data_IF_887377015905
#
_entry.id   IF_887377015905
#
_cell.length_a   1.000
_cell.length_b   1.000
_cell.length_c   1.000
_cell.angle_alpha   90.00
_cell.angle_beta   90.00
_cell.angle_gamma   90.00
#
_symmetry.space_group_name_H-M   'P 1'
#
loop_
_entity.id
_entity.type
_entity.pdbx_description
1 polymer ?
#
# COMPACT_ATOMS: atom_id res chain seq x y z
N UNK A 1 9.62 21.13 -36.60
CA UNK A 1 9.99 20.11 -35.67
C UNK A 1 10.02 20.69 -34.15
N UNK A 2 9.15 19.49 -33.69
CA UNK A 2 9.09 19.99 -31.83
C UNK A 2 10.09 19.72 -31.03
N UNK A 3 10.81 20.61 -30.75
CA UNK A 3 11.71 20.59 -29.69
C UNK A 3 11.10 19.53 -28.40
N UNK A 4 10.18 19.46 -27.90
CA UNK A 4 9.62 18.75 -27.37
C UNK A 4 9.67 17.10 -27.06
N UNK A 5 9.52 16.64 -28.53
CA UNK A 5 9.83 15.00 -29.07
C UNK A 5 11.37 14.74 -29.05
N UNK A 6 12.31 15.89 -29.09
CA UNK A 6 13.28 15.82 -28.89
C UNK A 6 14.03 15.15 -27.46
N UNK A 7 13.38 16.19 -26.77
CA UNK A 7 13.71 16.02 -25.05
C UNK A 7 13.70 14.37 -24.77
N UNK A 8 12.09 14.10 -25.14
CA UNK A 8 11.59 12.96 -24.58
C UNK A 8 12.44 11.81 -25.41
N UNK A 9 12.95 11.55 -26.22
CA UNK A 9 13.80 10.93 -27.06
C UNK A 9 15.31 10.44 -26.06
N UNK A 10 16.10 12.08 -25.93
CA UNK A 10 17.06 11.82 -25.44
C UNK A 10 17.08 11.11 -23.74
N UNK A 11 15.87 11.49 -23.29
CA UNK A 11 15.53 10.80 -22.02
C UNK A 11 15.72 9.20 -21.87
N UNK A 12 15.10 8.78 -23.11
CA UNK A 12 14.66 7.08 -23.35
C UNK A 12 15.98 6.54 -23.48
N UNK A 13 17.30 7.18 -24.11
CA UNK A 13 18.28 7.14 -24.34
C UNK A 13 19.30 6.91 -23.39
N UNK A 14 19.44 7.51 -22.17
CA UNK A 14 20.02 7.84 -21.41
C UNK A 14 19.90 6.50 -20.30
N UNK A 15 18.44 6.31 -20.75
CA UNK A 15 18.12 5.22 -19.31
C UNK A 15 18.45 3.69 -19.80
N UNK A 16 18.56 3.89 -21.06
CA UNK A 16 19.15 2.43 -22.48
C UNK A 16 20.79 2.14 -21.88
N UNK A 17 21.48 3.26 -21.76
CA UNK A 17 23.09 3.59 -21.85
C UNK A 17 23.71 3.04 -20.76
N UNK A 18 22.41 3.21 -19.11
CA UNK A 18 23.11 2.63 -18.00
C UNK A 18 22.65 0.97 -17.65
N UNK A 19 22.19 0.43 -18.74
CA UNK A 19 21.71 -1.26 -18.40
C UNK A 19 22.92 -2.30 -18.48
N UNK A 20 24.04 -1.74 -19.34
CA UNK A 20 25.03 -2.54 -19.64
C UNK A 20 26.53 -2.39 -18.82
N UNK A 21 26.35 -2.49 -18.11
CA UNK A 21 27.52 -3.14 -17.13
C UNK A 21 27.06 -3.42 -15.44
N UNK A 22 27.44 -4.87 -16.21
CA UNK A 22 27.94 -5.57 -14.56
C UNK A 22 27.79 -7.15 -14.57
N UNK A 23 28.73 -8.36 -15.26
CA UNK A 23 28.44 -9.62 -14.62
C UNK A 23 28.97 -9.55 -12.94
N UNK A 24 27.69 -10.28 -12.23
CA UNK A 24 27.90 -10.96 -11.25
C UNK A 24 27.14 -12.10 -10.87
N UNK A 25 28.06 -12.66 -10.41
CA UNK A 25 27.60 -14.36 -10.25
C UNK A 25 26.60 -14.85 -9.10
N UNK A 26 25.80 -16.11 -9.86
CA UNK A 26 24.99 -16.82 -9.07
C UNK A 26 25.37 -17.17 -7.88
N UNK A 27 24.51 -16.87 -7.07
CA UNK A 27 24.35 -17.41 -5.77
C UNK A 27 23.37 -18.29 -5.52
N UNK A 28 23.54 -19.55 -4.87
CA UNK A 28 23.21 -20.10 -4.68
C UNK A 28 21.88 -20.10 -3.56
N UNK A 29 20.67 -20.88 -3.36
CA UNK A 29 19.76 -21.14 -2.19
C UNK A 29 20.73 -21.79 -1.09
N UNK A 30 20.42 -21.88 0.26
CA UNK A 30 20.43 -22.07 1.09
C UNK A 30 18.88 -21.85 2.16
N UNK A 31 18.86 -22.35 2.71
CA UNK A 31 17.22 -22.74 2.99
C UNK A 31 17.50 -22.74 4.21
N UNK A 32 17.33 -22.21 5.38
CA UNK A 32 17.60 -22.40 7.25
C UNK A 32 16.36 -22.21 7.37
N UNK A 33 15.56 -22.90 8.25
CA UNK A 33 14.29 -22.86 9.14
C UNK A 33 14.53 -22.13 10.36
N UNK A 34 13.84 -20.85 10.58
CA UNK A 34 13.96 -20.43 11.79
C UNK A 34 12.86 -20.84 12.30
N UNK A 35 13.35 -21.08 13.58
CA UNK A 35 12.78 -21.43 14.86
C UNK A 35 11.68 -20.55 15.48
N UNK A 36 10.40 -20.27 15.76
CA UNK A 36 10.20 -19.25 16.36
C UNK A 36 10.37 -19.51 17.69
N UNK A 37 10.85 -17.68 18.38
CA UNK A 37 11.27 -17.55 19.64
C UNK A 37 9.47 -17.28 20.57
N UNK A 38 9.74 -18.16 21.82
CA UNK A 38 8.77 -17.64 22.62
C UNK A 38 8.99 -16.91 23.77
N UNK A 39 8.20 -15.73 23.47
CA UNK A 39 8.18 -15.15 24.97
C UNK A 39 7.11 -15.22 25.55
N UNK A 40 8.09 -15.23 26.99
CA UNK A 40 7.49 -15.01 28.35
C UNK A 40 7.89 -13.60 28.72
N UNK A 41 7.06 -12.84 29.37
CA UNK A 41 6.97 -11.58 29.92
C UNK A 41 6.66 -11.62 31.38
N UNK A 42 8.42 -11.46 31.65
CA UNK A 42 8.20 -11.40 32.87
C UNK A 42 8.86 -9.79 33.21
N UNK A 43 8.15 -9.05 34.00
CA UNK A 43 8.02 -7.41 34.13
C UNK A 43 8.88 -7.38 34.85
N UNK A 44 9.62 -6.04 35.24
CA UNK A 44 10.75 -5.34 36.29
C UNK A 44 12.35 -5.37 35.74
N UNK A 45 12.21 -3.83 34.44
CA UNK A 45 13.33 -3.84 34.09
C UNK A 45 13.58 -2.39 33.61
N UNK A 46 14.12 -1.30 33.85
CA UNK A 46 14.63 -0.12 33.32
C UNK A 46 14.41 -0.12 31.65
N UNK A 47 13.57 0.71 30.99
CA UNK A 47 12.98 0.80 29.73
C UNK A 47 14.17 1.42 28.67
N UNK A 48 14.94 0.80 28.45
CA UNK A 48 16.30 0.98 27.14
C UNK A 48 15.33 1.67 26.51
N UNK A 49 15.26 2.67 25.96
CA UNK A 49 14.44 3.28 24.87
C UNK A 49 14.98 2.97 23.90
N UNK A 50 14.40 1.55 23.35
CA UNK A 50 14.95 1.32 21.74
C UNK A 50 14.21 1.86 20.59
N UNK A 51 15.26 2.41 20.10
CA UNK A 51 15.45 3.75 19.10
C UNK A 51 14.97 3.02 18.02
N UNK A 52 13.58 3.25 17.84
CA UNK A 52 13.14 3.02 16.19
C UNK A 52 13.83 3.80 15.48
N UNK A 53 14.10 2.92 14.29
CA UNK A 53 14.92 3.41 13.00
C UNK A 53 13.37 3.87 12.19
N UNK A 54 13.21 4.91 11.76
CA UNK A 54 12.21 5.53 10.71
C UNK A 54 12.64 4.89 9.65
N UNK A 55 13.19 4.95 8.95
CA UNK A 55 13.74 4.21 7.90
C UNK A 55 13.40 2.40 7.75
N UNK A 56 13.17 2.28 8.93
CA UNK A 56 12.66 0.58 8.81
C UNK A 56 10.73 -0.08 9.28
N UNK A 57 10.52 0.40 7.82
CA UNK A 57 8.69 -0.12 7.84
C UNK A 57 8.09 -1.08 9.06
N UNK A 58 9.31 -2.39 8.80
CA UNK A 58 8.49 -3.64 10.09
C UNK A 58 8.64 -3.30 11.58
N UNK A 59 9.13 -1.94 12.10
CA UNK A 59 9.70 -1.50 13.21
C UNK A 59 8.09 -0.84 13.80
N UNK A 60 7.08 -0.65 12.47
CA UNK A 60 5.84 -0.18 12.75
C UNK A 60 4.94 -1.11 12.55
N UNK A 61 5.13 -2.62 12.55
CA UNK A 61 4.13 -3.65 12.21
C UNK A 61 3.57 -3.89 13.73
N UNK A 62 2.03 -3.66 13.43
CA UNK A 62 1.43 -4.14 14.34
C UNK A 62 0.52 -5.85 14.15
N UNK A 63 0.32 -5.93 13.07
CA UNK A 63 -0.40 -7.61 13.04
C UNK A 63 0.18 -8.20 11.61
N UNK A 64 0.65 -8.96 11.43
CA UNK A 64 0.43 -10.21 10.14
C UNK A 64 -0.43 -10.72 9.83
N UNK A 65 -1.88 -10.00 9.83
CA UNK A 65 -2.70 -10.97 9.64
C UNK A 65 -3.09 -11.94 8.96
N UNK A 66 -2.59 -13.08 10.05
CA UNK A 66 -3.22 -14.07 9.67
C UNK A 66 -4.41 -14.95 10.23
N UNK A 67 -4.87 -13.52 10.80
CA UNK A 67 -6.59 -14.40 12.03
C UNK A 67 -7.04 -15.19 10.42
N UNK A 68 -7.84 -15.96 10.97
CA UNK A 68 -8.85 -17.04 10.11
C UNK A 68 -10.35 -17.21 10.88
N UNK A 69 -11.26 -16.83 10.02
CA UNK A 69 -12.56 -16.43 10.69
C UNK A 69 -13.56 -17.87 9.71
N UNK A 70 -13.43 -18.94 11.08
CA UNK A 70 -14.51 -20.33 10.76
C UNK A 70 -15.77 -20.09 10.03
N UNK A 71 -16.39 -18.85 10.96
CA UNK A 71 -17.54 -18.55 10.88
C UNK A 71 -18.37 -18.19 9.16
N UNK A 72 -16.93 -18.13 8.53
CA UNK A 72 -17.12 -17.25 7.19
C UNK A 72 -17.23 -18.46 6.31
N UNK A 73 -18.53 -19.08 5.25
CA UNK A 73 -18.41 -19.88 4.68
C UNK A 73 -17.44 -20.52 3.49
N UNK A 74 -17.05 -19.14 2.92
CA UNK A 74 -15.91 -18.82 1.97
C UNK A 74 -14.33 -18.87 2.02
N UNK A 75 -14.47 -18.58 3.71
CA UNK A 75 -12.78 -18.25 4.10
C UNK A 75 -11.41 -19.07 3.62
N UNK A 76 -11.86 -20.46 3.32
CA UNK A 76 -10.62 -20.97 2.54
C UNK A 76 -10.24 -20.29 1.01
N UNK A 77 -11.69 -20.38 0.20
CA UNK A 77 -11.54 -19.88 -1.07
C UNK A 77 -10.71 -18.05 -0.96
N UNK A 78 -11.47 -17.11 0.08
CA UNK A 78 -10.93 -15.93 0.08
C UNK A 78 -9.39 -15.97 -0.10
N UNK A 79 -8.89 -17.25 1.11
CA UNK A 79 -7.16 -17.23 1.21
C UNK A 79 -6.33 -17.62 0.23
N UNK A 80 -7.05 -19.15 -0.37
CA UNK A 80 -6.70 -19.22 -1.81
C UNK A 80 -6.51 -18.28 -2.84
N UNK A 81 -7.27 -16.93 -2.71
CA UNK A 81 -7.00 -16.31 -3.62
C UNK A 81 -6.16 -14.64 -2.97
N UNK A 82 -5.01 -15.28 -1.99
CA UNK A 82 -3.98 -14.52 -1.20
C UNK A 82 -4.60 -13.38 -0.48
N UNK A 83 -6.30 -13.19 0.25
CA UNK A 83 -6.84 -12.46 1.13
C UNK A 83 -6.35 -13.21 2.43
N UNK A 84 -5.98 -12.29 3.48
CA UNK A 84 -5.45 -12.27 4.53
C UNK A 84 -6.32 -11.20 5.99
N UNK A 85 -6.10 -11.36 7.43
CA UNK A 85 -7.59 -10.61 7.60
C UNK A 85 -6.79 -10.21 9.00
N UNK A 86 -6.56 -9.11 9.33
CA UNK A 86 -5.92 -8.23 10.45
C UNK A 86 -6.90 -8.61 11.64
N UNK A 87 -6.14 -8.51 12.56
CA UNK A 87 -7.21 -8.54 13.97
C UNK A 87 -8.03 -7.00 14.21
N UNK A 88 -7.88 -6.43 13.68
CA UNK A 88 -9.04 -5.06 13.82
C UNK A 88 -10.02 -5.36 12.88
N UNK A 89 -10.23 -6.52 12.01
CA UNK A 89 -10.93 -6.79 11.01
C UNK A 89 -10.70 -6.54 9.79
N UNK A 90 -9.86 -5.98 9.37
CA UNK A 90 -9.87 -5.57 7.98
C UNK A 90 -8.53 -6.03 7.41
N UNK A 91 -8.34 -5.95 6.14
CA UNK A 91 -7.98 -6.96 5.05
C UNK A 91 -6.77 -6.89 4.73
N UNK A 92 -5.69 -7.87 4.29
CA UNK A 92 -4.48 -7.43 3.01
C UNK A 92 -4.50 -8.14 2.37
N UNK A 93 -3.89 -7.90 1.31
CA UNK A 93 -3.88 -8.99 0.18
C UNK A 93 -2.29 -9.62 0.36
N UNK A 94 -1.58 -10.61 -0.25
CA UNK A 94 -0.74 -10.92 -0.04
C UNK A 94 -0.16 -10.72 -1.37
N UNK A 95 1.17 -10.12 -1.22
CA UNK A 95 2.05 -9.64 -2.92
C UNK A 95 2.06 -10.51 -3.75
N UNK A 96 1.73 -10.50 -5.01
CA UNK A 96 2.52 -11.56 -5.72
C UNK A 96 3.97 -11.35 -5.98
N UNK A 97 5.11 -11.80 -6.08
CA UNK A 97 6.04 -11.73 -6.82
C UNK A 97 6.88 -10.73 -7.23
N UNK A 98 7.67 -10.07 -7.43
CA UNK A 98 7.53 -8.75 -8.57
C UNK A 98 7.88 -9.42 -10.17
N UNK A 99 7.83 -8.63 -10.95
CA UNK A 99 7.96 -9.17 -12.20
C UNK A 99 8.99 -8.37 -13.33
N UNK A 100 9.42 -8.80 -14.37
CA UNK A 100 9.97 -7.64 -15.62
C UNK A 100 11.41 -8.21 -15.14
N UNK A 101 11.66 -7.11 -15.93
CA UNK A 101 13.98 -7.09 -16.37
C UNK A 101 14.30 -6.56 -14.76
N UNK A 102 14.96 -7.51 -13.76
CA UNK A 102 15.37 -7.57 -12.71
C UNK A 102 14.19 -7.11 -11.34
N UNK A 103 13.20 -7.55 -11.87
CA UNK A 103 11.73 -7.38 -10.97
C UNK A 103 11.57 -5.93 -10.65
N UNK A 104 11.90 -5.00 -11.58
CA UNK A 104 11.51 -3.66 -11.48
C UNK A 104 9.86 -3.37 -11.70
N UNK A 105 8.92 -4.33 -11.75
CA UNK A 105 7.57 -4.69 -11.71
C UNK A 105 6.88 -5.15 -10.01
N UNK A 106 6.96 -4.65 -9.24
CA UNK A 106 6.27 -4.55 -8.01
C UNK A 106 5.04 -4.79 -8.38
N UNK A 107 4.49 -5.74 -7.65
CA UNK A 107 2.78 -5.51 -7.82
C UNK A 107 2.42 -5.13 -6.38
N UNK A 108 2.39 -4.27 -6.27
CA UNK A 108 2.04 -2.94 -5.25
C UNK A 108 0.77 -2.38 -5.31
N UNK A 109 0.64 -1.68 -6.27
CA UNK A 109 -0.55 -1.13 -6.65
C UNK A 109 -1.56 -1.89 -7.44
N UNK A 110 -1.36 -3.08 -7.50
CA UNK A 110 -2.14 -4.52 -7.71
C UNK A 110 -2.81 -4.75 -6.76
N UNK A 111 -1.99 -5.03 -5.10
CA UNK A 111 -2.47 -4.96 -3.74
C UNK A 111 -3.17 -4.33 -3.25
N UNK A 112 -2.54 -3.15 -3.22
CA UNK A 112 -3.35 -1.93 -3.05
C UNK A 112 -4.79 -2.30 -3.71
N UNK A 113 -4.56 -2.34 -4.41
CA UNK A 113 -6.36 -2.31 -5.65
C UNK A 113 -7.25 -3.49 -5.18
N UNK A 114 -6.17 -4.39 -5.04
CA UNK A 114 -7.16 -5.97 -4.21
C UNK A 114 -7.35 -5.67 -2.94
N UNK A 115 -7.15 -5.13 -2.30
CA UNK A 115 -7.23 -4.29 -0.79
C UNK A 115 -8.74 -3.62 -0.87
N UNK A 116 -8.88 -2.57 -1.84
CA UNK A 116 -9.63 -1.37 -1.88
C UNK A 116 -11.02 -2.45 -2.51
N UNK A 117 -10.85 -3.27 -3.73
CA UNK A 117 -12.16 -3.83 -4.00
C UNK A 117 -12.73 -4.43 -3.01
N UNK A 118 -12.00 -5.79 -2.43
CA UNK A 118 -12.59 -6.95 -1.18
C UNK A 118 -13.27 -5.46 -0.37
N UNK A 119 -11.98 -4.18 0.23
CA UNK A 119 -12.97 -3.70 1.03
C UNK A 119 -14.16 -2.44 0.74
N UNK A 120 -14.77 -2.51 0.05
CA UNK A 120 -15.84 -1.87 -1.09
C UNK A 120 -16.93 -2.85 -1.66
N UNK A 121 -16.39 -3.93 -1.79
CA UNK A 121 -17.21 -4.80 -2.45
C UNK A 121 -17.26 -6.27 -2.16
N UNK A 122 -16.47 -6.55 -0.76
CA UNK A 122 -16.60 -8.18 -0.69
C UNK A 122 -16.32 -9.11 -1.81
N UNK A 123 -15.16 -8.55 -2.41
CA UNK A 123 -15.29 -9.41 -3.18
C UNK A 123 -13.38 -9.65 -3.40
N UNK A 124 -12.64 -11.05 -3.79
CA UNK A 124 -11.53 -11.51 -3.83
C UNK A 124 -10.90 -11.13 -4.96
N UNK A 125 -10.47 -10.00 -5.34
CA UNK A 125 -9.63 -9.51 -6.65
C UNK A 125 -8.20 -10.08 -6.37
N UNK A 126 -8.23 -11.26 -6.97
CA UNK A 126 -6.03 -11.58 -7.09
C UNK A 126 -5.60 -10.77 -7.26
N UNK A 127 -4.37 -9.76 -6.71
CA UNK A 127 -3.71 -9.37 -7.67
C UNK A 127 -3.44 -9.43 -8.77
N UNK A 128 -2.53 -10.53 -9.27
CA UNK A 128 -1.38 -10.96 -10.04
C UNK A 128 -2.70 -11.32 -11.48
N UNK A 129 -3.49 -12.17 -11.06
CA UNK A 129 -4.48 -12.98 -12.13
C UNK A 129 -6.02 -12.05 -12.07
N UNK A 130 -6.11 -11.46 -11.79
CA UNK A 130 -7.51 -10.76 -11.99
C UNK A 130 -7.21 -9.00 -12.03
N UNK A 131 -6.31 -8.03 -11.41
CA UNK A 131 -6.12 -6.78 -10.89
C UNK A 131 -4.48 -6.54 -11.89
N UNK A 132 -4.07 -6.94 -12.08
CA UNK A 132 -3.21 -6.88 -13.25
C UNK A 132 -3.41 -6.37 -14.40
N UNK A 133 -4.37 -6.99 -14.85
CA UNK A 133 -5.07 -6.46 -16.28
C UNK A 133 -5.63 -5.59 -16.72
N UNK A 134 -5.80 -4.61 -15.50
CA UNK A 134 -6.49 -3.47 -15.30
C UNK A 134 -5.32 -1.99 -15.27
N UNK A 135 -4.38 -2.80 -14.53
CA UNK A 135 -3.35 -1.72 -14.25
C UNK A 135 -1.70 -1.87 -14.86
N UNK A 136 -1.98 -2.48 -16.62
CA UNK A 136 -1.08 -2.45 -17.66
C UNK A 136 0.02 -0.86 -17.96
N UNK A 137 0.72 -0.90 -17.44
CA UNK A 137 1.94 0.67 -17.42
C UNK A 137 3.11 0.15 -18.29
N UNK A 138 2.98 1.43 -19.06
CA UNK A 138 4.60 0.96 -19.86
C UNK A 138 5.78 1.15 -19.48
N UNK A 139 5.59 1.92 -17.88
CA UNK A 139 6.68 1.85 -16.72
C UNK A 139 6.70 0.94 -16.25
N UNK A 140 8.06 0.88 -15.32
CA UNK A 140 7.70 0.13 -13.97
C UNK A 140 7.34 0.20 -12.92
N UNK A 141 6.24 -0.20 -12.61
CA UNK A 141 5.15 -0.38 -11.53
C UNK A 141 4.34 0.80 -11.78
N UNK A 142 2.62 0.74 -11.24
CA UNK A 142 1.77 1.39 -11.78
C UNK A 142 1.68 2.79 -10.86
N UNK A 143 1.44 3.42 -12.32
CA UNK A 143 1.43 5.21 -11.92
C UNK A 143 -0.11 5.99 -11.33
N UNK A 144 0.15 6.94 -10.46
CA UNK A 144 -1.25 7.74 -10.01
C UNK A 144 -2.62 7.32 -10.84
N UNK A 145 -2.05 7.40 -12.11
CA UNK A 145 -3.31 7.80 -12.72
C UNK A 145 -3.72 6.31 -13.53
N UNK A 146 -2.53 5.70 -13.51
CA UNK A 146 -3.18 4.00 -14.26
C UNK A 146 -3.66 3.56 -13.12
N UNK A 147 -3.44 3.52 -11.89
CA UNK A 147 -4.09 3.31 -10.51
C UNK A 147 -5.65 3.64 -10.74
N UNK A 148 -5.80 4.79 -11.16
CA UNK A 148 -6.87 5.25 -10.75
C UNK A 148 -7.89 4.91 -11.69
N UNK A 149 -7.44 4.86 -12.95
CA UNK A 149 -8.24 4.60 -14.40
C UNK A 149 -8.24 3.05 -14.17
N UNK A 150 -7.57 2.01 -13.58
CA UNK A 150 -7.78 0.62 -13.54
C UNK A 150 -9.00 0.80 -12.22
N UNK A 151 -9.39 1.28 -11.59
CA UNK A 151 -9.94 1.21 -10.22
C UNK A 151 -11.30 1.85 -10.80
N UNK A 152 -11.44 2.92 -11.63
CA UNK A 152 -12.47 3.31 -12.67
C UNK A 152 -13.00 1.57 -13.02
N UNK A 153 -12.46 1.30 -14.12
CA UNK A 153 -12.59 0.14 -14.74
C UNK A 153 -13.41 -0.51 -14.28
N UNK A 154 -12.62 -1.34 -12.83
CA UNK A 154 -13.16 -2.29 -12.65
C UNK A 154 -14.39 -1.94 -11.58
N UNK A 155 -14.60 -0.61 -10.77
CA UNK A 155 -15.93 -0.32 -10.40
C UNK A 155 -16.72 -0.10 -11.14
N UNK A 156 -16.95 0.19 -12.39
CA UNK A 156 -17.70 0.58 -13.57
C UNK A 156 -18.18 -1.23 -13.84
N UNK A 157 -17.52 -2.22 -13.76
CA UNK A 157 -18.11 -3.15 -14.54
C UNK A 157 -18.43 -4.29 -13.43
N UNK A 158 -18.35 -4.13 -11.64
CA UNK A 158 -18.79 -4.73 -10.64
C UNK A 158 -20.09 -3.94 -9.96
N UNK A 159 -20.93 -4.74 -10.49
CA UNK A 159 -22.33 -4.58 -10.14
C UNK A 159 -22.72 -4.50 -8.81
N UNK A 160 -21.90 -5.49 -7.80
CA UNK A 160 -21.94 -5.46 -6.54
C UNK A 160 -20.81 -4.94 -5.88
N UNK A 161 -20.40 -3.40 -6.65
CA UNK A 161 -19.71 -2.40 -5.95
C UNK A 161 -20.47 -1.00 -5.95
N UNK A 162 -20.41 -0.33 -4.80
CA UNK A 162 -20.92 0.82 -5.15
C UNK A 162 -20.31 1.60 -5.96
N UNK A 163 -21.29 2.59 -6.79
CA UNK A 163 -20.48 2.95 -7.87
C UNK A 163 -20.26 4.58 -7.36
N UNK A 164 -19.01 4.38 -7.05
CA UNK A 164 -17.94 5.69 -6.81
C UNK A 164 -17.00 5.83 -8.09
N UNK A 165 -16.51 7.03 -8.20
CA UNK A 165 -15.73 7.51 -9.19
C UNK A 165 -13.84 7.94 -8.37
N UNK A 166 -12.76 7.50 -8.55
CA UNK A 166 -11.83 7.40 -8.16
C UNK A 166 -10.77 8.83 -8.96
N UNK A 167 -10.21 9.27 -7.89
CA UNK A 167 -9.55 10.41 -8.30
C UNK A 167 -7.66 10.15 -8.05
N UNK A 168 -7.22 10.93 -8.46
CA UNK A 168 -5.47 11.56 -7.68
C UNK A 168 -5.68 12.52 -7.19
N UNK A 169 -5.18 12.67 -6.16
CA UNK A 169 -5.19 14.09 -5.38
C UNK A 169 -3.88 14.27 -4.65
N UNK A 170 -3.16 15.15 -5.69
CA UNK A 170 -1.73 15.73 -4.87
C UNK A 170 -1.90 17.05 -3.91
N UNK A 171 -1.49 16.85 -2.81
CA UNK A 171 -1.44 17.86 -2.20
C UNK A 171 0.11 19.03 -1.81
N UNK A 172 -0.27 19.67 -1.47
CA UNK A 172 1.02 20.86 -1.46
C UNK A 172 2.16 21.10 -0.14
N UNK A 173 1.60 20.19 1.00
CA UNK A 173 2.48 19.67 1.91
C UNK A 173 1.88 18.43 3.29
N UNK A 174 2.62 18.35 4.48
CA UNK A 174 2.75 17.35 5.28
C UNK A 174 0.79 17.83 6.34
N UNK A 175 0.87 19.03 6.46
CA UNK A 175 -0.42 19.55 7.31
C UNK A 175 -1.65 18.82 6.09
N UNK A 176 -1.67 19.21 4.88
CA UNK A 176 -2.51 18.90 4.05
C UNK A 176 -2.65 17.66 3.71
N UNK A 177 -1.85 17.01 3.37
CA UNK A 177 -1.72 15.58 2.62
C UNK A 177 -2.23 14.69 4.25
N UNK A 178 -1.95 14.72 5.40
CA UNK A 178 -2.64 14.24 6.40
C UNK A 178 -4.13 14.86 6.52
N UNK A 179 -4.44 15.55 6.81
CA UNK A 179 -6.19 16.29 6.53
C UNK A 179 -7.32 15.66 5.33
N UNK A 180 -5.97 15.40 4.11
CA UNK A 180 -6.76 14.90 3.26
C UNK A 180 -6.95 13.39 3.24
N UNK A 181 -6.13 12.60 3.81
CA UNK A 181 -5.79 11.24 4.42
C UNK A 181 -7.50 10.76 5.13
N UNK A 182 -7.05 12.23 6.57
CA UNK A 182 -8.12 11.79 7.08
C UNK A 182 -9.90 12.23 7.16
N UNK A 183 -9.75 13.27 6.07
CA UNK A 183 -10.81 13.48 5.38
C UNK A 183 -11.58 12.38 4.28
N UNK A 184 -10.85 11.79 3.75
CA UNK A 184 -11.07 10.52 2.52
C UNK A 184 -11.31 9.32 3.43
N UNK A 185 -10.57 9.22 3.93
CA UNK A 185 -11.34 7.76 5.52
C UNK A 185 -12.21 8.05 5.73
N UNK A 186 -12.50 9.48 6.56
CA UNK A 186 -13.79 9.65 7.40
C UNK A 186 -14.96 10.35 6.34
N UNK A 187 -15.51 9.29 5.72
CA UNK A 187 -16.72 10.33 4.85
C UNK A 187 -18.05 10.09 5.73
N UNK A 188 -18.70 11.15 5.50
CA UNK A 188 -20.24 11.20 5.95
C UNK A 188 -21.36 10.54 5.03
N UNK A 189 -20.32 10.42 4.00
CA UNK A 189 -21.78 9.36 2.84
C UNK A 189 -22.02 7.76 3.53
N UNK A 190 -22.78 7.44 3.57
CA UNK A 190 -23.15 5.69 4.35
C UNK A 190 -22.69 5.15 2.51
N UNK A 191 -21.69 4.12 2.52
CA UNK A 191 -21.39 3.77 1.14
C UNK A 191 -22.02 2.47 1.37
N UNK A 192 -22.68 1.61 1.22
CA UNK A 192 -22.46 -0.16 1.80
C UNK A 192 -21.31 -0.69 1.17
N UNK A 193 -21.28 -2.05 2.22
CA UNK A 193 -19.87 -2.93 2.33
C UNK A 193 -18.52 -2.02 3.02
N UNK A 194 -18.53 -0.70 3.21
CA UNK A 194 -17.61 0.13 4.00
C UNK A 194 -17.07 -1.26 5.29
N UNK A 195 -15.42 -1.31 5.02
CA UNK A 195 -14.70 -1.80 5.91
C UNK A 195 -15.41 -1.55 7.50
N UNK A 196 -15.64 -2.21 8.13
CA UNK A 196 -15.36 -2.24 9.72
C UNK A 196 -14.08 -2.89 9.84
N UNK A 197 -13.45 -1.45 11.01
CA UNK A 197 -12.52 -1.57 11.96
C UNK A 197 -12.76 -1.95 13.36
N UNK A 198 -12.41 -2.57 13.85
CA UNK A 198 -12.45 -2.44 15.75
C UNK A 198 -11.27 -1.98 16.30
N UNK A 199 -11.21 -1.02 17.25
CA UNK A 199 -10.37 -0.42 17.68
C UNK A 199 -10.07 -1.68 18.86
N UNK A 200 -8.86 -0.75 19.52
CA UNK A 200 -8.69 -1.38 20.55
C UNK A 200 -9.70 -1.10 21.84
N UNK A 201 -10.17 0.08 22.05
CA UNK A 201 -10.88 -0.16 22.64
C UNK A 201 -12.62 -0.71 22.53
N UNK A 202 -12.13 -1.49 21.61
CA UNK A 202 -13.11 -2.40 21.02
C UNK A 202 -14.76 -1.10 20.25
N UNK A 203 -14.29 -0.10 20.27
CA UNK A 203 -14.82 0.85 18.88
C UNK A 203 -14.99 0.20 17.49
N UNK A 204 -16.00 -0.08 17.26
CA UNK A 204 -16.28 -0.37 15.74
C UNK A 204 -16.23 1.00 14.79
N UNK A 205 -15.53 1.16 13.69
CA UNK A 205 -15.57 1.95 13.02
C UNK A 205 -15.68 1.85 11.44
N UNK A 206 -16.09 3.13 10.46
CA UNK A 206 -15.88 2.34 9.34
C UNK A 206 -15.52 3.75 8.26
N UNK A 207 -14.68 3.27 7.59
CA UNK A 207 -13.87 3.80 6.89
C UNK A 207 -13.79 3.26 5.72
N UNK A 208 -13.16 4.38 4.49
CA UNK A 208 -12.87 4.16 2.94
C UNK A 208 -11.33 4.18 3.21
N UNK A 209 -10.91 2.62 2.77
CA UNK A 209 -9.71 3.10 2.26
C UNK A 209 -9.08 3.84 1.25
N UNK A 210 -8.01 4.08 1.33
CA UNK A 210 -7.06 4.95 -0.34
C UNK A 210 -6.24 4.43 0.01
N UNK A 211 -5.59 4.57 -1.31
CA UNK A 211 -4.10 4.00 -1.88
C UNK A 211 -3.48 5.48 -0.92
N UNK A 212 -2.26 5.31 -1.25
CA UNK A 212 -1.09 6.15 -0.62
C UNK A 212 0.30 5.74 -1.34
N UNK A 213 0.51 6.68 -2.17
CA UNK A 213 2.20 6.50 -2.86
C UNK A 213 3.09 6.87 -1.65
N UNK A 214 4.09 5.98 -1.30
CA UNK A 214 4.99 6.80 -0.56
C UNK A 214 6.59 5.87 -1.37
N UNK A 215 7.39 6.47 -0.86
CA UNK A 215 9.10 5.91 -1.16
C UNK A 215 9.13 4.98 -0.30
N UNK A 216 9.67 3.45 -0.79
CA UNK A 216 9.85 2.53 0.05
C UNK A 216 10.94 2.83 1.06
N UNK A 217 10.36 2.17 2.50
CA UNK A 217 11.83 3.14 3.73
C UNK A 217 12.45 2.39 3.44
N UNK A 218 13.93 2.60 3.58
CA UNK A 218 15.40 2.32 3.19
C UNK A 218 15.18 2.51 2.27
N UNK A 219 14.88 2.35 1.12
CA UNK A 219 15.22 2.30 -0.52
C UNK A 219 15.24 4.04 -1.13
N UNK A 220 16.04 4.28 -1.64
CA UNK A 220 16.65 5.53 -2.40
C UNK A 220 15.60 5.85 -3.68
N UNK A 221 14.99 4.31 -4.31
CA UNK A 221 14.63 4.08 -6.07
C UNK A 221 13.84 3.45 -5.84
N UNK A 222 12.60 2.91 -4.53
CA UNK A 222 11.90 1.86 -4.60
C UNK A 222 10.52 2.71 -4.21
N UNK A 223 9.28 3.12 -5.20
CA UNK A 223 8.08 3.58 -5.42
C UNK A 223 7.27 2.28 -5.01
N UNK A 224 6.61 2.55 -3.88
CA UNK A 224 5.61 1.71 -3.55
C UNK A 224 4.07 2.42 -3.08
N UNK A 225 3.01 1.47 -3.28
CA UNK A 225 1.64 1.81 -2.89
C UNK A 225 1.43 0.97 -1.54
N UNK A 226 1.04 1.66 -0.73
CA UNK A 226 0.26 0.77 0.43
C UNK A 226 -1.52 1.52 0.81
N UNK A 227 -2.63 0.75 0.84
CA UNK A 227 -3.58 0.98 1.65
C UNK A 227 -4.32 1.62 3.07
N UNK A 228 -4.28 2.36 3.10
CA UNK A 228 -4.72 3.34 4.61
C UNK A 228 -6.14 3.15 4.77
N UNK A 229 -6.34 2.63 5.97
CA UNK A 229 -7.61 2.40 6.34
C UNK A 229 -8.32 2.47 7.87
N UNK A 230 -7.55 3.32 8.56
CA UNK A 230 -7.90 4.25 9.50
C UNK A 230 -7.11 5.05 9.86
N UNK A 231 -7.02 6.86 10.39
CA UNK A 231 -5.87 7.89 11.11
C UNK A 231 -6.78 8.25 12.48
N UNK A 232 -5.59 7.51 13.46
CA UNK A 232 -5.79 7.94 14.67
C UNK A 232 -5.23 9.09 15.31
N UNK A 233 -6.41 10.11 15.88
CA UNK A 233 -5.53 11.55 16.80
C UNK A 233 -6.16 11.26 18.14
N UNK A 234 -4.85 10.87 18.53
CA UNK A 234 -4.83 11.07 20.36
C UNK A 234 -4.42 12.14 20.35
N UNK A 235 -3.93 12.54 22.16
CA UNK A 235 -3.76 13.64 22.81
C UNK A 235 -2.50 14.51 21.77
N UNK A 236 -1.53 13.57 21.85
CA UNK A 236 -0.05 13.87 21.55
C UNK A 236 0.29 12.80 20.39
N UNK A 237 -0.65 12.28 19.42
CA UNK A 237 -0.02 11.26 18.47
C UNK A 237 -1.05 11.54 17.33
N UNK A 238 -0.25 10.81 16.16
CA UNK A 238 -0.91 10.75 14.91
C UNK A 238 -0.64 9.30 14.44
N UNK A 239 -1.57 8.56 13.88
CA UNK A 239 -0.73 7.54 13.66
C UNK A 239 -1.68 7.22 12.13
N UNK A 240 -1.06 6.51 11.44
CA UNK A 240 -2.05 6.37 10.16
C UNK A 240 -1.99 4.61 10.16
N UNK A 241 -3.16 3.88 9.95
CA UNK A 241 -2.85 2.27 10.03
C UNK A 241 -3.16 1.82 8.63
N UNK A 242 -2.24 1.15 7.85
CA UNK A 242 -1.99 0.75 6.87
C UNK A 242 -1.70 -0.96 6.61
N UNK A 243 -2.56 -1.18 5.35
CA UNK A 243 -2.62 -2.33 5.10
C UNK A 243 -1.51 -2.38 4.08
N UNK A 244 -0.65 -3.38 4.06
CA UNK A 244 0.64 -3.73 3.04
C UNK A 244 1.32 -5.75 3.53
N UNK A 245 0.95 -6.26 2.10
CA UNK A 245 1.67 -7.62 1.97
C UNK A 245 1.24 -8.67 2.53
N UNK A 246 -0.11 -8.53 3.39
CA UNK A 246 -0.49 -9.43 4.81
C UNK A 246 -0.06 -8.84 5.72
N UNK A 247 0.66 -7.42 5.99
CA UNK A 247 0.46 -7.12 7.18
C UNK A 247 0.00 -5.78 7.71
N UNK A 248 -0.18 -5.44 8.86
CA UNK A 248 -0.68 -4.00 8.89
C UNK A 248 0.31 -3.30 10.20
N UNK A 249 0.54 -1.84 9.61
CA UNK A 249 1.34 -1.15 10.21
C UNK A 249 0.70 0.11 11.12
N UNK A 250 0.97 0.58 12.09
CA UNK A 250 0.56 1.74 12.32
C UNK A 250 1.82 2.82 12.49
N UNK A 251 1.60 3.63 11.79
CA UNK A 251 2.95 4.42 11.15
C UNK A 251 2.58 5.83 11.94
N UNK A 252 3.20 6.57 12.44
CA UNK A 252 3.22 8.31 12.66
C UNK A 252 3.02 9.39 11.95
N UNK A 253 2.00 9.96 11.87
CA UNK A 253 1.64 10.79 10.59
C UNK A 253 2.83 11.77 9.81
N UNK A 254 3.62 12.10 10.54
CA UNK A 254 5.02 12.82 10.57
C UNK A 254 5.31 11.56 9.50
N UNK A 255 5.95 10.57 9.64
CA UNK A 255 6.86 9.42 9.01
C UNK A 255 5.88 9.03 7.60
N UNK A 256 4.64 9.28 7.46
CA UNK A 256 4.42 8.57 6.20
C UNK A 256 4.27 9.78 5.50
N UNK A 257 4.35 11.30 5.89
CA UNK A 257 4.13 12.38 4.92
C UNK A 257 5.47 12.26 4.79
N UNK A 258 6.52 12.10 5.15
CA UNK A 258 8.07 12.14 5.17
C UNK A 258 8.15 11.42 3.75
N UNK A 259 7.64 9.89 3.84
CA UNK A 259 7.95 8.74 2.76
C UNK A 259 7.08 9.39 1.77
N UNK A 260 5.88 10.13 1.93
CA UNK A 260 5.22 10.66 0.59
C UNK A 260 5.90 11.22 0.13
N UNK A 261 6.51 12.62 0.37
CA UNK A 261 7.78 13.32 0.31
C UNK A 261 9.03 13.06 -0.34
N UNK A 262 9.32 11.64 -0.03
CA UNK A 262 10.24 10.78 -1.04
C UNK A 262 10.05 10.46 -2.42
N UNK A 263 8.80 10.15 -2.31
CA UNK A 263 8.24 10.25 -4.07
C UNK A 263 8.92 11.29 -4.73
N UNK A 264 8.53 12.77 -4.95
CA UNK A 264 8.61 13.97 -5.45
C UNK A 264 10.26 13.88 -5.46
N UNK A 265 10.59 13.75 -4.49
CA UNK A 265 12.70 14.01 -4.37
C UNK A 265 12.95 12.96 -5.01
N UNK A 266 12.49 11.74 -4.99
CA UNK A 266 13.24 10.56 -5.94
C UNK A 266 12.80 10.86 -7.56
N UNK A 267 11.61 10.82 -8.00
CA UNK A 267 10.69 10.87 -9.02
C UNK A 267 10.25 12.21 -9.82
N UNK A 268 10.50 13.36 -9.55
CA UNK A 268 9.77 14.34 -9.54
C UNK A 268 9.75 14.82 -10.81
N UNK A 269 10.72 14.33 -11.82
CA UNK A 269 10.35 14.75 -12.96
C UNK A 269 9.19 14.16 -13.55
N UNK A 270 8.20 12.97 -12.84
CA UNK A 270 7.26 12.17 -13.71
C UNK A 270 5.99 11.92 -12.49
N UNK A 271 6.67 11.86 -10.82
CA UNK A 271 5.29 11.78 -10.06
C UNK A 271 5.42 13.23 -8.62
N UNK A 272 4.46 13.39 -8.45
CA UNK A 272 4.54 14.07 -7.33
C UNK A 272 4.25 13.30 -5.67
N UNK A 273 5.12 14.49 -4.32
CA UNK A 273 4.81 13.63 -3.44
C UNK A 273 3.72 14.21 -3.02
N UNK A 274 3.44 13.76 -2.38
CA UNK A 274 1.55 13.62 -1.21
C UNK A 274 0.79 13.24 -2.26
N UNK A 275 1.14 12.08 -2.90
CA UNK A 275 -0.12 11.77 -3.96
C UNK A 275 -0.74 10.64 -3.46
N UNK A 276 -2.17 11.01 -2.96
CA UNK A 276 -3.25 10.33 -2.47
C UNK A 276 -4.48 9.47 -3.96
N UNK A 277 -4.32 8.35 -3.79
CA UNK A 277 -5.93 8.20 -4.83
C UNK A 277 -7.02 7.47 -4.03
N UNK A 278 -8.11 8.15 -4.14
CA UNK A 278 -9.34 8.37 -3.35
C UNK A 278 -10.68 8.34 -3.99
N UNK A 279 -11.72 7.75 -3.18
CA UNK A 279 -13.24 7.77 -4.30
C UNK A 279 -13.63 8.87 -3.74
N UNK A 280 -14.54 9.47 -4.75
CA UNK A 280 -15.34 10.94 -4.45
C UNK A 280 -17.10 10.69 -3.68
#
# INVERSE_FOLDING_TARGET
>A
MNRKKALLLSAIALFLQTANANEFPSVKEQVDSAVKPQMSFQDDGDVDKVSVDPEHMSDYRVDGCNLRYDHVSNEDELRKNNLRRCNDGTVSFVQPPSEGWWGAEGKCGQTSVSNIIYMFCKRAAHPKTYVDHYLGDITPGVRPGTLTSGLNDIFNKLDDCPNVDWDVEVENNEKNYIAEIERSLKTNRSLPNLVKRTRKDGTEIQRRPVSLLIRVPNSKKGLHWVTAVDLVREKNSCDVFINHWDDQYKVPCNLIAKWSRGVGASFGLILDSYTIVKSK
#
